data_IF_460882669134
#
_entry.id   IF_460882669134
#
_cell.length_a   1.000
_cell.length_b   1.000
_cell.length_c   1.000
_cell.angle_alpha   90.00
_cell.angle_beta   90.00
_cell.angle_gamma   90.00
#
_symmetry.space_group_name_H-M   'P 1'
#
loop_
_entity.id
_entity.type
_entity.pdbx_description
1 polymer ?
#
# COMPACT_ATOMS: atom_id res chain seq x y z
N UNK A 1 2.81 14.26 -1.17
CA UNK A 1 3.13 14.29 -2.84
C UNK A 1 2.73 16.02 -2.12
N UNK A 2 1.88 16.74 -1.23
CA UNK A 2 1.56 17.98 -0.68
C UNK A 2 2.67 18.27 0.34
N UNK A 3 3.24 18.42 1.14
CA UNK A 3 4.61 18.37 1.93
C UNK A 3 5.69 18.75 0.41
N UNK A 4 5.54 17.85 -0.49
CA UNK A 4 6.73 18.01 -1.02
C UNK A 4 6.62 19.39 -1.77
N UNK A 5 4.96 19.57 -2.53
CA UNK A 5 5.08 20.54 -3.29
C UNK A 5 5.09 22.22 -3.00
N UNK A 6 4.81 21.58 -1.33
CA UNK A 6 4.88 23.15 -0.73
C UNK A 6 6.30 23.43 -0.82
N UNK A 7 7.57 22.61 -0.41
CA UNK A 7 8.68 22.53 -0.18
C UNK A 7 9.23 22.99 -2.03
N UNK A 8 8.66 22.33 -3.16
CA UNK A 8 8.87 22.81 -4.35
C UNK A 8 8.79 23.69 -4.62
N UNK A 9 7.62 24.92 -4.13
CA UNK A 9 6.78 25.94 -5.18
C UNK A 9 6.39 25.65 -5.95
N UNK A 10 5.67 24.10 -6.15
CA UNK A 10 4.93 23.79 -7.29
C UNK A 10 3.31 23.73 -7.09
N UNK A 11 2.91 24.72 -7.85
CA UNK A 11 1.31 24.04 -8.40
C UNK A 11 1.18 22.98 -9.08
N UNK A 12 0.29 22.41 -8.45
CA UNK A 12 0.15 20.94 -8.96
C UNK A 12 -1.01 20.55 -9.59
N UNK A 13 -1.95 21.41 -9.49
CA UNK A 13 -3.64 21.39 -9.17
C UNK A 13 -4.06 20.72 -10.32
N UNK A 14 -3.61 21.38 -11.85
CA UNK A 14 -3.79 20.47 -13.08
C UNK A 14 -3.30 19.39 -13.13
N UNK A 15 -1.79 19.26 -12.54
CA UNK A 15 -1.50 17.52 -12.67
C UNK A 15 -1.89 16.71 -11.91
N UNK A 16 -2.55 17.27 -10.85
CA UNK A 16 -3.11 16.22 -10.01
C UNK A 16 -4.64 15.92 -10.14
N UNK A 17 -4.81 16.84 -11.09
CA UNK A 17 -6.34 16.29 -11.75
C UNK A 17 -6.27 15.27 -13.19
N UNK A 18 -5.71 15.46 -13.58
CA UNK A 18 -4.74 14.52 -14.79
C UNK A 18 -4.97 12.88 -14.16
N UNK A 19 -3.44 13.41 -12.77
CA UNK A 19 -2.98 12.10 -12.57
C UNK A 19 -3.99 11.20 -11.62
N UNK A 20 -5.00 11.66 -11.36
CA UNK A 20 -6.16 11.14 -10.08
C UNK A 20 -7.16 10.58 -11.56
N UNK A 21 -7.79 11.25 -12.34
CA UNK A 21 -8.39 10.65 -13.71
C UNK A 21 -7.87 9.28 -14.49
N UNK A 22 -6.42 9.31 -14.40
CA UNK A 22 -5.81 8.52 -14.71
C UNK A 22 -5.94 7.17 -14.03
N UNK A 23 -5.45 7.76 -13.20
CA UNK A 23 -5.73 6.29 -11.67
C UNK A 23 -6.75 5.77 -12.05
N UNK A 24 -7.73 6.38 -11.41
CA UNK A 24 -8.89 5.55 -11.52
C UNK A 24 -10.33 5.63 -12.43
N UNK A 25 -9.97 6.44 -13.28
CA UNK A 25 -10.93 6.15 -14.65
C UNK A 25 -10.16 5.55 -16.28
N UNK A 26 -9.31 5.17 -16.28
CA UNK A 26 -8.36 4.67 -17.29
C UNK A 26 -9.20 3.52 -17.21
N UNK A 27 -9.22 2.92 -16.00
CA UNK A 27 -9.75 1.17 -16.48
C UNK A 27 -8.31 0.16 -16.35
N UNK A 28 -6.76 0.83 -16.05
CA UNK A 28 -5.80 0.56 -15.88
C UNK A 28 -5.72 -1.05 -14.56
N UNK A 29 -6.68 0.00 -13.22
CA UNK A 29 -6.25 -0.37 -12.23
C UNK A 29 -8.37 -0.72 -11.83
N UNK A 30 -8.04 -2.17 -11.07
CA UNK A 30 -9.01 -2.89 -10.61
C UNK A 30 -9.66 -2.80 -8.95
N UNK A 31 -10.78 -2.28 -8.27
CA UNK A 31 -10.98 -2.21 -7.02
C UNK A 31 -10.75 -3.48 -6.45
N UNK A 32 -10.00 -3.65 -5.57
CA UNK A 32 -10.00 -4.79 -4.62
C UNK A 32 -11.02 -4.33 -3.27
N UNK A 33 -11.93 -5.34 -3.54
CA UNK A 33 -12.72 -5.01 -1.96
C UNK A 33 -12.24 -6.34 -0.75
N UNK A 34 -12.12 -5.61 0.23
CA UNK A 34 -11.71 -6.66 1.23
C UNK A 34 -12.89 -7.70 1.45
N UNK A 35 -11.82 -9.01 1.58
CA UNK A 35 -12.60 -10.00 2.38
C UNK A 35 -12.79 -10.17 3.91
N UNK A 36 -13.87 -11.11 3.84
CA UNK A 36 -13.90 -10.92 5.96
C UNK A 36 -12.35 -11.33 6.37
N UNK A 37 -11.86 -12.31 5.54
CA UNK A 37 -10.52 -12.93 6.21
C UNK A 37 -9.70 -11.98 6.37
N UNK A 38 -9.80 -11.04 5.48
CA UNK A 38 -8.96 -9.71 5.21
C UNK A 38 -9.33 -9.13 6.68
N UNK A 39 -9.97 -8.48 6.95
CA UNK A 39 -10.73 -7.69 7.99
C UNK A 39 -10.47 -8.26 8.96
N UNK A 40 -10.97 -10.02 9.40
CA UNK A 40 -10.21 -10.59 10.64
C UNK A 40 -8.70 -10.54 10.84
N UNK A 41 -8.23 -10.61 9.74
CA UNK A 41 -6.55 -10.92 9.28
C UNK A 41 -5.82 -9.07 10.03
N UNK A 42 -6.47 -8.05 9.73
CA UNK A 42 -6.02 -7.06 10.02
C UNK A 42 -6.65 -6.13 11.43
N UNK A 43 -7.82 -7.08 11.30
CA UNK A 43 -8.01 -6.92 12.99
C UNK A 43 -6.86 -7.56 14.26
N UNK A 44 -6.56 -8.68 13.83
CA UNK A 44 -5.49 -9.52 14.73
C UNK A 44 -4.28 -7.99 14.62
N UNK A 45 -3.53 -7.88 13.38
CA UNK A 45 -2.33 -6.64 13.61
C UNK A 45 -2.73 -5.79 14.05
N UNK A 46 -4.03 -5.25 14.38
CA UNK A 46 -4.13 -4.15 15.56
C UNK A 46 -4.17 -4.10 16.56
N UNK A 47 -4.70 -5.47 17.02
CA UNK A 47 -4.48 -6.08 18.46
C UNK A 47 -3.03 -6.41 18.98
N UNK A 48 -2.24 -6.55 17.86
CA UNK A 48 -0.73 -6.94 18.27
C UNK A 48 -0.12 -5.90 18.52
N UNK A 49 -0.71 -4.67 18.19
CA UNK A 49 -0.50 -3.29 18.46
C UNK A 49 0.31 -2.41 17.19
N UNK A 50 0.58 -3.01 15.91
CA UNK A 50 0.37 -1.70 14.79
C UNK A 50 -1.09 -1.21 14.67
N UNK A 51 -0.81 0.07 14.61
CA UNK A 51 -2.03 1.44 15.04
C UNK A 51 -2.69 1.71 13.62
N UNK A 52 -1.73 1.75 12.42
CA UNK A 52 -2.32 2.05 11.07
C UNK A 52 -2.85 0.79 10.70
N UNK A 53 -4.28 1.27 10.17
CA UNK A 53 -5.62 0.15 10.00
C UNK A 53 -5.22 -0.07 8.58
N UNK A 54 -5.17 0.95 7.63
CA UNK A 54 -4.94 1.14 6.37
C UNK A 54 -3.80 0.15 5.80
N UNK A 55 -2.79 0.19 6.31
CA UNK A 55 -1.42 -0.41 5.98
C UNK A 55 -2.05 -2.17 6.70
N UNK A 56 -2.94 -2.75 7.70
CA UNK A 56 -2.91 -3.57 7.55
C UNK A 56 -4.19 -4.35 6.81
N UNK A 57 -5.29 -3.19 6.83
CA UNK A 57 -6.18 -3.92 5.86
C UNK A 57 -5.56 -4.51 4.70
N UNK A 58 -4.52 -3.27 3.88
CA UNK A 58 -4.08 -3.49 2.38
C UNK A 58 -2.87 -4.63 2.69
N UNK A 59 -2.36 -4.97 4.00
CA UNK A 59 -1.33 -6.33 3.57
C UNK A 59 -2.35 -7.57 3.90
N UNK A 60 -3.14 -7.17 4.56
CA UNK A 60 -4.57 -8.45 4.83
C UNK A 60 -4.48 -8.79 3.58
N UNK A 61 -5.53 -7.70 3.04
CA UNK A 61 -6.10 -8.16 1.81
C UNK A 61 -5.13 -8.63 0.58
N UNK A 62 -3.58 -8.24 0.58
CA UNK A 62 -2.33 -8.71 -0.18
C UNK A 62 -2.65 -10.07 -0.26
N UNK A 63 -2.65 -10.78 1.49
CA UNK A 63 -2.22 -11.90 1.70
C UNK A 63 -3.43 -12.48 0.96
N UNK A 64 -4.35 -12.66 1.26
CA UNK A 64 -5.79 -13.38 1.26
C UNK A 64 -6.25 -13.23 -0.30
N UNK A 65 -5.58 -12.27 -1.11
CA UNK A 65 -5.36 -12.06 -2.45
C UNK A 65 -4.28 -12.86 -3.19
N UNK A 66 -3.43 -13.36 -2.79
CA UNK A 66 -2.21 -13.81 -3.16
C UNK A 66 -1.79 -12.83 -3.98
N UNK A 67 -1.55 -11.38 -3.55
CA UNK A 67 -1.21 -10.30 -4.37
C UNK A 67 0.34 -9.84 -3.61
N UNK A 68 0.98 -9.13 -4.56
CA UNK A 68 2.02 -8.59 -4.37
C UNK A 68 1.81 -7.12 -3.70
N UNK A 69 2.29 -7.05 -2.16
CA UNK A 69 2.19 -5.37 -1.28
C UNK A 69 3.22 -4.82 -1.57
N UNK A 70 3.06 -4.01 -2.15
CA UNK A 70 3.74 -2.65 -3.08
C UNK A 70 3.73 -1.36 -1.65
N UNK A 71 5.46 -1.35 -0.95
CA UNK A 71 4.98 -0.54 0.22
C UNK A 71 6.65 -0.32 0.43
N UNK A 72 6.86 0.89 1.42
CA UNK A 72 7.45 1.63 1.37
C UNK A 72 8.40 1.40 2.34
N UNK A 73 7.21 1.13 3.60
CA UNK A 73 7.02 1.30 5.05
C UNK A 73 7.73 0.60 5.34
N UNK A 74 9.60 0.57 6.03
CA UNK A 74 10.17 -0.30 6.94
C UNK A 74 9.98 -0.43 7.54
N UNK A 75 9.64 0.01 8.68
CA UNK A 75 8.24 -0.14 10.00
C UNK A 75 8.03 -1.32 10.60
N UNK A 76 6.71 -1.12 9.45
CA UNK A 76 5.56 -1.82 9.20
C UNK A 76 6.33 -3.20 9.00
N UNK A 77 6.86 -3.23 7.89
CA UNK A 77 8.29 -4.40 7.35
C UNK A 77 8.77 -5.43 8.50
N UNK A 78 9.16 -4.49 9.36
CA UNK A 78 10.05 -4.84 10.59
C UNK A 78 8.95 -5.52 11.47
N UNK A 79 7.85 -5.12 11.62
CA UNK A 79 6.60 -5.05 12.44
C UNK A 79 6.21 -6.78 11.96
N UNK A 80 5.82 -6.59 10.85
CA UNK A 80 5.61 -7.94 10.20
C UNK A 80 6.51 -9.72 10.34
N UNK A 81 8.01 -8.96 10.26
CA UNK A 81 8.89 -9.80 10.69
C UNK A 81 9.04 -10.33 12.00
N UNK A 82 8.45 -8.82 13.06
CA UNK A 82 8.92 -9.54 14.59
C UNK A 82 7.69 -10.39 14.93
N UNK A 83 6.60 -9.95 14.34
CA UNK A 83 5.36 -10.88 15.00
C UNK A 83 5.10 -12.03 14.11
N UNK A 84 5.98 -12.66 13.14
CA UNK A 84 6.12 -13.86 12.49
C UNK A 84 4.92 -13.73 11.21
N UNK A 85 4.89 -12.62 10.79
CA UNK A 85 4.11 -12.41 9.50
C UNK A 85 4.44 -12.83 8.48
N UNK A 86 4.42 -13.50 7.30
CA UNK A 86 4.74 -13.18 5.81
C UNK A 86 5.55 -11.75 4.89
N UNK A 87 6.44 -11.98 4.62
CA UNK A 87 6.77 -10.68 4.22
C UNK A 87 7.53 -10.38 2.85
N UNK A 88 7.75 -11.53 2.44
CA UNK A 88 7.88 -12.17 0.81
C UNK A 88 7.21 -11.88 -0.12
N UNK A 89 5.73 -11.43 0.08
CA UNK A 89 4.70 -11.02 -1.12
C UNK A 89 5.11 -9.07 -0.83
N UNK A 90 5.84 -8.55 -0.07
CA UNK A 90 6.18 -6.87 0.05
C UNK A 90 6.98 -6.61 -0.73
N UNK A 91 7.13 -5.44 -2.05
CA UNK A 91 7.65 -5.23 -2.58
C UNK A 91 7.82 -3.56 -2.57
N UNK A 92 9.50 -3.10 -2.93
CA UNK A 92 8.94 -1.36 -2.80
C UNK A 92 9.55 -1.05 -4.43
N UNK A 93 8.97 0.28 -4.42
CA UNK A 93 9.05 0.73 -5.93
C UNK A 93 10.33 0.04 -6.52
N UNK A 94 11.32 0.88 -5.96
CA UNK A 94 13.34 0.72 -6.41
C UNK A 94 12.75 -1.04 -7.37
N UNK A 95 12.40 -2.49 -6.15
CA UNK A 95 12.42 -3.54 -6.42
C UNK A 95 11.03 -3.85 -7.93
N UNK A 96 10.36 -3.30 -7.52
CA UNK A 96 9.29 -3.33 -9.03
C UNK A 96 10.10 -2.47 -10.26
N UNK A 97 10.88 -1.76 -10.13
CA UNK A 97 11.01 -0.82 -11.19
C UNK A 97 11.69 -1.85 -11.92
N UNK A 98 13.22 -2.24 -11.21
CA UNK A 98 14.09 -3.22 -11.90
C UNK A 98 13.51 -4.69 -12.00
N UNK A 99 12.21 -5.10 -11.85
CA UNK A 99 11.39 -6.01 -12.26
C UNK A 99 10.40 -6.07 -13.51
N UNK A 100 10.42 -4.51 -13.74
CA UNK A 100 9.63 -4.28 -15.41
C UNK A 100 10.45 -3.41 -16.20
N UNK A 101 11.72 -3.42 -15.87
CA UNK A 101 12.97 -3.13 -16.94
C UNK A 101 13.49 -4.39 -17.65
#
# INVERSE_FOLDING_TARGET
VFRESQRLKLDLEEILDIAIKSLLESGFYEWIQPTSEAVKLAFKLRKLGHRDNIDNLLYAASITNNMIFLTMNKNFKNFLLKEGYKVNNLMSHTQLLLKIK
#
